data_IF_394187625354
#
_entry.id   IF_394187625354
#
_cell.length_a   1.000
_cell.length_b   1.000
_cell.length_c   1.000
_cell.angle_alpha   90.00
_cell.angle_beta   90.00
_cell.angle_gamma   90.00
#
_symmetry.space_group_name_H-M   'P 1'
#
loop_
_entity.id
_entity.type
_entity.pdbx_description
1 polymer ?
#
# COMPACT_ATOMS: atom_id res chain seq x y z
N UNK A 1 20.68 -3.52 -19.75
CA UNK A 1 19.75 -3.44 -18.46
C UNK A 1 19.44 -4.66 -18.63
N UNK A 2 19.54 -5.77 -17.89
CA UNK A 2 18.44 -7.05 -18.08
C UNK A 2 17.20 -6.36 -17.81
N UNK A 3 16.01 -6.17 -18.38
CA UNK A 3 14.81 -6.49 -17.96
C UNK A 3 14.45 -7.20 -17.59
N UNK A 4 13.66 -6.85 -16.61
CA UNK A 4 12.98 -7.63 -15.07
C UNK A 4 12.07 -8.65 -15.91
N UNK A 5 11.88 -9.61 -15.44
CA UNK A 5 10.55 -10.64 -16.03
C UNK A 5 9.34 -10.15 -15.87
N UNK A 6 8.41 -10.43 -16.66
CA UNK A 6 7.03 -9.86 -16.48
C UNK A 6 6.19 -10.36 -14.91
N UNK A 7 6.60 -10.75 -14.27
CA UNK A 7 6.29 -11.18 -12.78
C UNK A 7 6.24 -10.32 -11.65
N UNK A 8 7.72 -9.11 -11.71
CA UNK A 8 8.29 -7.67 -11.16
C UNK A 8 7.16 -7.19 -11.62
N UNK A 9 6.45 -6.66 -12.65
CA UNK A 9 5.73 -5.40 -13.52
C UNK A 9 4.15 -5.30 -12.14
N UNK A 10 4.28 -7.14 -12.43
CA UNK A 10 3.02 -7.17 -11.60
C UNK A 10 3.04 -7.07 -10.22
N UNK A 11 4.13 -7.32 -9.82
CA UNK A 11 4.20 -7.42 -8.13
C UNK A 11 3.84 -6.13 -8.01
N UNK A 12 5.62 -5.35 -8.41
CA UNK A 12 5.27 -3.61 -8.55
C UNK A 12 3.96 -2.83 -8.67
N UNK A 13 3.08 -3.04 -10.10
CA UNK A 13 1.87 -2.51 -10.65
C UNK A 13 0.61 -2.83 -9.22
N UNK A 14 0.77 -4.10 -8.10
CA UNK A 14 0.08 -4.25 -7.05
C UNK A 14 0.74 -3.08 -6.07
N UNK A 15 1.65 -3.19 -5.75
CA UNK A 15 2.31 -2.02 -4.82
C UNK A 15 1.89 -0.58 -5.18
N UNK A 16 1.96 -0.21 -6.42
CA UNK A 16 1.57 0.52 -6.54
C UNK A 16 0.57 1.38 -6.44
N UNK A 17 -0.83 0.34 -6.86
CA UNK A 17 -1.84 0.39 -6.37
C UNK A 17 -2.58 0.83 -4.94
N UNK A 18 -1.80 -0.38 -4.20
CA UNK A 18 -1.95 -0.97 -2.30
C UNK A 18 -1.68 0.75 -1.84
N UNK A 19 -0.17 1.24 -2.88
CA UNK A 19 0.38 2.33 -1.94
C UNK A 19 -0.92 3.87 -2.21
N UNK A 20 -1.45 3.79 -3.33
CA UNK A 20 -2.39 4.55 -3.77
C UNK A 20 -4.01 4.73 -2.69
N UNK A 21 -4.14 3.28 -2.61
CA UNK A 21 -5.36 3.12 -1.71
C UNK A 21 -4.67 3.55 -0.05
N UNK A 22 -4.01 3.31 -0.03
CA UNK A 22 -3.57 3.54 1.70
C UNK A 22 -3.42 5.05 1.99
N UNK A 23 -2.64 5.74 0.63
CA UNK A 23 -2.87 7.33 0.66
C UNK A 23 -4.10 7.61 1.02
N UNK A 24 -5.47 7.27 0.34
CA UNK A 24 -6.85 7.35 0.45
C UNK A 24 -7.36 7.68 1.81
N UNK A 25 -7.23 6.05 2.13
CA UNK A 25 -7.69 5.83 3.82
C UNK A 25 -6.60 7.11 4.53
N UNK A 26 -5.40 7.26 4.71
CA UNK A 26 -4.55 7.96 5.70
C UNK A 26 -5.55 9.47 5.55
N UNK A 27 -5.19 9.91 4.15
CA UNK A 27 -6.29 11.51 3.77
C UNK A 27 -7.22 11.61 4.27
N UNK A 28 -8.28 10.81 4.21
CA UNK A 28 -9.76 10.56 5.24
C UNK A 28 -9.36 10.38 6.52
N UNK A 29 -8.34 9.62 7.39
CA UNK A 29 -8.32 9.39 8.62
C UNK A 29 -7.96 10.71 9.26
N UNK A 30 -7.32 11.70 8.73
CA UNK A 30 -6.34 12.82 9.32
C UNK A 30 -7.86 13.73 8.88
N UNK A 31 -8.66 13.56 8.05
CA UNK A 31 -9.58 14.05 8.19
C UNK A 31 -9.53 15.59 6.96
N UNK A 32 -8.22 15.69 6.03
CA UNK A 32 -8.30 16.50 4.81
C UNK A 32 -9.07 16.55 3.89
N UNK A 33 -10.36 17.18 3.81
CA UNK A 33 -10.60 17.44 2.39
C UNK A 33 -10.53 18.58 1.16
N UNK A 34 -9.40 19.25 1.72
CA UNK A 34 -8.62 20.10 1.01
C UNK A 34 -7.10 19.96 1.38
N UNK A 35 -6.09 19.39 0.41
CA UNK A 35 -4.79 19.33 0.17
C UNK A 35 -4.13 20.33 0.06
N UNK A 36 -4.52 21.55 -0.72
CA UNK A 36 -3.67 22.60 -0.83
C UNK A 36 -4.05 23.58 0.77
N UNK A 37 -4.85 23.20 1.48
CA UNK A 37 -4.79 23.70 2.83
C UNK A 37 -4.27 23.20 3.82
N UNK A 38 -3.87 21.96 3.82
CA UNK A 38 -2.82 20.99 4.46
C UNK A 38 -1.86 21.57 5.29
N UNK A 39 -1.59 21.94 6.52
CA UNK A 39 -0.35 22.13 7.22
C UNK A 39 0.54 20.91 6.85
N UNK A 40 1.70 21.53 7.33
CA UNK A 40 2.64 20.63 7.22
C UNK A 40 2.70 19.51 8.23
N UNK A 41 1.87 19.60 9.34
CA UNK A 41 1.80 18.45 10.17
C UNK A 41 0.86 17.41 10.16
N UNK A 42 -0.39 18.00 9.01
CA UNK A 42 -1.31 17.32 8.43
C UNK A 42 -0.22 16.62 7.30
N UNK A 43 0.58 16.40 6.45
CA UNK A 43 0.96 15.96 5.79
C UNK A 43 1.96 14.89 6.13
N UNK A 44 2.58 14.65 7.30
CA UNK A 44 3.73 14.06 7.91
C UNK A 44 2.49 13.23 8.21
N UNK A 45 1.32 13.88 9.02
CA UNK A 45 0.44 12.40 9.85
C UNK A 45 0.04 11.93 8.74
N UNK A 46 0.09 12.15 7.31
CA UNK A 46 -1.09 11.19 6.43
C UNK A 46 0.50 10.28 5.71
N UNK A 47 1.69 10.90 5.68
CA UNK A 47 2.33 10.30 5.42
C UNK A 47 2.98 8.97 5.96
N UNK A 48 2.74 8.99 7.27
CA UNK A 48 2.96 7.78 9.08
C UNK A 48 1.97 7.36 8.50
N UNK A 49 0.61 7.31 8.74
CA UNK A 49 -0.58 6.77 8.60
C UNK A 49 -0.23 5.93 7.67
N UNK A 50 -0.69 6.75 5.82
CA UNK A 50 0.32 5.78 4.49
C UNK A 50 0.86 4.52 4.65
N UNK A 51 1.98 5.11 5.68
CA UNK A 51 3.26 3.98 5.46
C UNK A 51 2.65 2.96 6.50
N UNK A 52 2.16 3.07 7.43
CA UNK A 52 1.79 2.01 8.40
C UNK A 52 0.23 1.12 7.81
N UNK A 53 -0.65 1.53 7.21
CA UNK A 53 -1.67 0.98 6.55
C UNK A 53 -1.00 -0.12 5.29
N UNK A 54 0.14 1.07 4.42
CA UNK A 54 0.90 -0.18 3.86
C UNK A 54 1.19 -0.71 4.26
N UNK A 55 2.14 -1.16 5.39
CA UNK A 55 3.05 -2.52 5.81
C UNK A 55 1.56 -3.17 6.21
N UNK A 56 0.82 -3.21 7.13
CA UNK A 56 -0.10 -3.82 7.51
C UNK A 56 -1.08 -4.66 6.18
N UNK A 57 -1.37 -4.08 5.44
CA UNK A 57 -2.25 -4.43 4.29
C UNK A 57 -1.10 -5.36 3.36
N UNK A 58 -0.08 -4.80 3.49
CA UNK A 58 1.07 -5.77 2.27
C UNK A 58 1.20 -7.38 3.30
N UNK A 59 1.77 -7.02 4.48
CA UNK A 59 1.72 -8.20 4.98
C UNK A 59 0.42 -9.28 5.21
N UNK A 60 -0.57 -8.80 5.22
CA UNK A 60 -2.31 -9.29 5.38
C UNK A 60 -1.85 -10.27 3.94
N UNK A 61 -1.87 -9.67 2.75
CA UNK A 61 -1.94 -10.00 1.62
C UNK A 61 -0.80 -11.14 1.17
N UNK A 62 0.31 -11.13 1.54
CA UNK A 62 1.43 -11.93 1.80
C UNK A 62 0.89 -13.18 2.39
N UNK A 63 0.53 -13.13 4.07
CA UNK A 63 -0.33 -14.28 4.41
C UNK A 63 -1.40 -15.07 3.83
N UNK A 64 -2.09 -14.40 3.18
CA UNK A 64 -3.01 -14.94 2.36
C UNK A 64 -2.53 -15.82 1.28
N UNK A 65 -1.67 -15.17 0.17
CA UNK A 65 -1.09 -15.82 -0.37
C UNK A 65 0.17 -17.24 -0.14
N UNK A 66 0.22 -17.21 1.24
CA UNK A 66 1.18 -18.29 2.23
C UNK A 66 -0.01 -19.30 2.13
N UNK A 67 -0.97 -18.89 2.95
CA UNK A 67 -2.08 -19.58 3.04
C UNK A 67 -2.66 -20.68 2.23
N UNK A 68 -3.04 -19.44 0.40
CA UNK A 68 -3.22 -20.71 -0.70
C UNK A 68 -2.57 -21.29 -1.31
N UNK A 69 -1.54 -20.45 -1.03
CA UNK A 69 -0.23 -21.84 -1.33
C UNK A 69 0.28 -23.13 -1.11
N UNK A 70 0.05 -23.23 0.45
CA UNK A 70 0.11 -24.09 1.37
C UNK A 70 -1.53 -25.57 1.03
N UNK A 71 -2.41 -24.64 1.06
CA UNK A 71 -4.04 -25.47 0.50
C UNK A 71 -3.48 -26.16 -0.88
N UNK A 72 -2.93 -25.50 -2.03
CA UNK A 72 -2.90 -25.99 -3.06
C UNK A 72 -1.73 -26.90 -3.12
N UNK A 73 -1.01 -27.38 -2.42
CA UNK A 73 0.19 -28.52 -2.23
C UNK A 73 -0.51 -29.61 -1.47
N UNK A 74 -1.76 -29.98 -0.73
CA UNK A 74 -2.37 -31.23 -0.35
C UNK A 74 -3.73 -31.18 -1.38
#
# INVERSE_FOLDING_TARGET
MSELPPMHDEAVKQAQWLWDVCYKHAVHSVGITDWSTASFEDKKRVDIFQSVLFKAMNDNVNQIRLAQAIKGKV
#
